data_IF_617215974093
#
_entry.id   IF_617215974093
#
_cell.length_a   1.000
_cell.length_b   1.000
_cell.length_c   1.000
_cell.angle_alpha   90.00
_cell.angle_beta   90.00
_cell.angle_gamma   90.00
#
_symmetry.space_group_name_H-M   'P 1'
#
loop_
_entity.id
_entity.type
_entity.pdbx_description
1 polymer ?
#
# COMPACT_ATOMS: atom_id res chain seq x y z
N UNK A 1 -9.71 -21.00 -36.56
CA UNK A 1 -10.82 -20.00 -35.38
C UNK A 1 -11.14 -20.77 -34.66
N UNK A 2 -10.59 -20.12 -33.17
CA UNK A 2 -11.24 -21.40 -32.26
C UNK A 2 -11.09 -20.48 -30.99
N UNK A 3 -12.25 -19.96 -30.63
CA UNK A 3 -12.40 -18.94 -29.83
C UNK A 3 -12.04 -19.54 -28.25
N UNK A 4 -11.65 -19.07 -27.78
CA UNK A 4 -11.20 -19.30 -26.04
C UNK A 4 -12.33 -18.20 -25.31
N UNK A 5 -13.53 -18.24 -25.05
CA UNK A 5 -14.13 -17.83 -24.25
C UNK A 5 -13.73 -17.90 -22.36
N UNK A 6 -13.19 -16.83 -22.37
CA UNK A 6 -12.33 -17.08 -20.82
C UNK A 6 -13.83 -16.08 -20.21
N UNK A 7 -14.17 -17.31 -19.37
CA UNK A 7 -15.66 -16.40 -18.37
C UNK A 7 -14.59 -15.56 -17.22
N UNK A 8 -15.12 -14.32 -17.18
CA UNK A 8 -14.50 -14.09 -16.05
C UNK A 8 -15.76 -14.52 -14.98
N UNK A 9 -15.10 -15.45 -13.61
CA UNK A 9 -16.53 -15.00 -12.81
C UNK A 9 -16.12 -14.21 -11.95
N UNK A 10 -16.99 -12.89 -12.02
CA UNK A 10 -17.01 -12.26 -11.05
C UNK A 10 -17.62 -12.56 -9.75
N UNK A 11 -16.94 -13.22 -8.57
CA UNK A 11 -16.84 -13.62 -7.85
C UNK A 11 -17.88 -12.55 -6.18
N UNK A 12 -19.06 -12.04 -6.61
CA UNK A 12 -19.56 -11.27 -5.62
C UNK A 12 -18.87 -11.63 -4.31
N UNK A 13 -18.27 -10.67 -3.65
CA UNK A 13 -17.86 -10.93 -2.14
C UNK A 13 -18.97 -10.63 -1.25
N UNK A 14 -20.00 -11.30 -0.55
CA UNK A 14 -20.80 -10.83 0.32
C UNK A 14 -20.23 -10.52 1.40
N UNK A 15 -19.79 -9.59 1.91
CA UNK A 15 -19.45 -9.54 3.07
C UNK A 15 -20.20 -9.48 3.95
N UNK A 16 -19.92 -10.79 4.80
CA UNK A 16 -20.70 -10.99 6.09
C UNK A 16 -19.65 -10.80 7.24
N UNK A 17 -19.77 -9.81 8.14
CA UNK A 17 -19.07 -9.27 8.90
C UNK A 17 -19.06 -10.16 10.04
N UNK A 18 -18.58 -11.68 10.32
CA UNK A 18 -18.37 -11.48 11.65
C UNK A 18 -16.98 -12.40 11.91
N UNK A 19 -16.35 -12.01 12.77
CA UNK A 19 -14.78 -12.52 12.59
C UNK A 19 -13.45 -12.08 11.93
N UNK A 20 -12.47 -11.84 12.52
CA UNK A 20 -10.78 -11.24 12.49
C UNK A 20 -10.41 -11.84 11.10
N UNK A 21 -11.00 -12.66 10.12
CA UNK A 21 -10.68 -13.18 8.88
C UNK A 21 -10.07 -11.81 8.09
N UNK A 22 -8.43 -11.94 8.16
CA UNK A 22 -7.66 -11.19 7.29
C UNK A 22 -7.79 -11.82 5.98
N UNK A 23 -8.33 -11.55 5.69
CA UNK A 23 -8.50 -12.48 3.69
C UNK A 23 -7.05 -11.93 3.06
N UNK A 24 -5.77 -12.17 3.41
CA UNK A 24 -4.55 -12.24 2.27
C UNK A 24 -5.16 -12.84 0.93
N UNK A 25 -5.25 -11.44 -0.11
CA UNK A 25 -5.23 -12.52 -1.53
C UNK A 25 -4.13 -12.85 -1.88
N UNK A 26 -4.50 -13.97 -2.39
CA UNK A 26 -3.05 -14.61 -3.13
C UNK A 26 -2.81 -14.32 -4.51
N UNK A 27 -1.27 -13.97 -4.37
CA UNK A 27 -0.62 -13.08 -5.94
C UNK A 27 0.10 -13.88 -6.50
N UNK A 28 0.34 -13.87 -7.98
CA UNK A 28 1.49 -14.05 -8.81
C UNK A 28 2.18 -13.35 -8.76
N UNK A 29 3.79 -13.98 -8.54
CA UNK A 29 4.77 -12.62 -8.40
C UNK A 29 5.07 -12.46 -10.23
N UNK A 30 5.76 -11.30 -10.18
CA UNK A 30 6.11 -10.16 -11.17
C UNK A 30 6.85 -10.87 -12.65
N UNK A 31 7.94 -11.74 -12.38
CA UNK A 31 8.26 -12.36 -13.44
C UNK A 31 7.66 -13.04 -14.17
N UNK A 32 8.27 -12.26 -15.48
CA UNK A 32 7.23 -12.87 -16.53
C UNK A 32 5.93 -12.12 -17.11
N UNK A 33 5.68 -11.49 -15.72
CA UNK A 33 4.03 -10.80 -16.02
C UNK A 33 4.03 -9.43 -16.81
N UNK A 34 3.24 -8.94 -17.78
CA UNK A 34 2.95 -8.44 -18.74
C UNK A 34 3.28 -6.83 -18.09
N UNK A 35 2.27 -7.11 -16.92
CA UNK A 35 2.09 -5.57 -16.02
C UNK A 35 2.64 -5.99 -14.76
N UNK A 36 3.77 -5.61 -14.59
CA UNK A 36 4.29 -5.57 -12.85
C UNK A 36 2.97 -4.78 -11.86
N UNK A 37 2.56 -5.72 -10.82
CA UNK A 37 1.90 -5.47 -9.57
C UNK A 37 2.52 -5.50 -8.11
N UNK A 38 2.53 -4.26 -7.41
CA UNK A 38 2.73 -3.90 -5.71
C UNK A 38 1.79 -3.95 -5.25
N UNK A 39 2.08 -5.21 -4.66
CA UNK A 39 0.93 -6.01 -3.27
C UNK A 39 0.64 -4.30 -2.17
N UNK A 40 -0.37 -4.13 -1.72
CA UNK A 40 -0.60 -3.09 -0.65
C UNK A 40 -1.43 -3.97 0.25
N UNK A 41 -1.10 -3.98 1.50
CA UNK A 41 -2.14 -4.31 2.82
C UNK A 41 -2.37 -2.48 3.52
N UNK A 42 -3.82 -2.62 3.86
CA UNK A 42 -4.33 -1.52 4.51
C UNK A 42 -4.65 -1.68 5.62
N UNK A 43 -4.55 -0.72 6.89
CA UNK A 43 -4.83 -0.60 8.47
C UNK A 43 -6.10 1.01 8.31
N UNK A 44 -6.65 0.49 9.00
CA UNK A 44 -7.17 1.70 9.14
C UNK A 44 -7.92 2.59 10.47
N UNK A 45 -7.35 3.18 11.13
CA UNK A 45 -7.29 3.54 12.60
C UNK A 45 -8.46 4.50 12.95
N UNK A 46 -8.95 4.34 13.90
CA UNK A 46 -9.91 5.37 13.96
C UNK A 46 -11.35 5.70 13.42
N UNK A 47 -11.54 4.74 12.84
CA UNK A 47 -13.25 4.48 11.73
C UNK A 47 -13.79 3.95 12.53
N UNK A 48 -15.47 4.09 12.74
CA UNK A 48 -16.24 3.39 13.30
C UNK A 48 -16.86 2.13 12.08
N UNK A 49 -17.52 1.39 12.79
CA UNK A 49 -17.94 0.26 11.73
C UNK A 49 -19.06 1.11 10.20
N UNK A 50 -19.56 2.36 10.42
CA UNK A 50 -19.95 2.59 9.16
C UNK A 50 -19.53 3.01 8.15
N UNK A 51 -18.36 3.91 8.75
CA UNK A 51 -17.15 4.31 7.74
C UNK A 51 -16.32 3.53 7.59
N UNK A 52 -16.37 2.58 8.24
CA UNK A 52 -15.18 1.56 7.17
C UNK A 52 -15.81 0.88 6.58
N UNK A 53 -17.02 0.69 5.83
CA UNK A 53 -17.93 0.41 5.00
C UNK A 53 -17.89 0.68 3.74
N UNK A 54 -17.31 2.69 3.62
CA UNK A 54 -16.95 2.99 2.65
C UNK A 54 -15.31 3.39 1.94
N UNK A 55 -14.88 2.60 3.18
CA UNK A 55 -12.96 2.38 2.59
C UNK A 55 -13.42 2.33 1.39
N UNK A 56 -13.62 0.59 0.90
CA UNK A 56 -13.72 0.32 -0.52
C UNK A 56 -13.66 1.42 -1.30
N UNK A 57 -14.19 1.94 -1.21
CA UNK A 57 -14.75 3.21 -2.67
C UNK A 57 -13.65 4.12 -2.41
N UNK A 58 -13.45 4.65 -1.24
CA UNK A 58 -12.46 5.61 -1.15
C UNK A 58 -10.97 5.51 -1.67
N UNK A 59 -10.22 3.99 -1.55
CA UNK A 59 -9.14 3.55 -1.79
C UNK A 59 -9.63 3.31 -3.09
N UNK A 60 -10.45 2.75 -3.88
CA UNK A 60 -10.57 2.73 -5.35
C UNK A 60 -10.06 4.36 -5.98
N UNK A 61 -10.69 5.25 -5.51
CA UNK A 61 -10.45 6.17 -5.88
C UNK A 61 -8.74 6.87 -5.70
N UNK A 62 -8.40 6.47 -4.52
CA UNK A 62 -6.56 6.84 -3.89
C UNK A 62 -6.05 5.91 -5.11
N UNK A 63 -5.93 4.74 -4.88
CA UNK A 63 -5.56 4.23 -6.15
C UNK A 63 -5.23 4.31 -7.47
N UNK A 64 -6.72 4.08 -7.82
CA UNK A 64 -6.69 5.58 -9.48
C UNK A 64 -5.73 6.35 -9.45
N UNK A 65 -5.88 7.36 -8.79
CA UNK A 65 -4.88 9.04 -9.14
C UNK A 65 -3.44 8.22 -8.50
N UNK A 66 -3.03 7.54 -8.12
CA UNK A 66 -1.30 7.16 -7.22
C UNK A 66 -1.41 6.16 -8.61
N UNK A 67 -1.94 5.28 -9.40
CA UNK A 67 -1.45 4.60 -10.62
C UNK A 67 -1.10 5.69 -12.11
N UNK A 68 -2.43 6.91 -11.83
CA UNK A 68 -2.12 7.90 -13.20
C UNK A 68 -1.01 8.37 -12.80
N UNK A 69 -0.44 8.74 -11.81
CA UNK A 69 0.73 9.45 -11.10
C UNK A 69 1.89 8.72 -11.44
N UNK A 70 2.06 7.43 -11.02
CA UNK A 70 3.19 6.77 -11.15
C UNK A 70 3.14 6.29 -12.93
N UNK A 71 2.46 6.10 -13.69
CA UNK A 71 2.33 5.95 -14.75
C UNK A 71 2.90 7.14 -15.51
N UNK A 72 3.05 8.19 -15.73
CA UNK A 72 3.64 9.27 -15.86
C UNK A 72 4.89 9.66 -15.47
N UNK A 73 5.22 9.48 -14.04
CA UNK A 73 6.55 9.54 -13.42
C UNK A 73 7.17 8.31 -13.82
N UNK A 74 6.40 6.92 -13.96
CA UNK A 74 7.53 5.85 -14.51
C UNK A 74 7.32 5.44 -15.97
N UNK A 75 7.20 5.91 -16.56
CA UNK A 75 6.53 5.48 -18.06
C UNK A 75 6.02 3.94 -17.80
N UNK A 76 5.54 3.47 -17.11
CA UNK A 76 5.16 2.20 -17.04
C UNK A 76 3.98 1.89 -16.43
N UNK A 77 3.22 0.99 -16.87
CA UNK A 77 2.14 0.62 -16.04
C UNK A 77 2.13 -0.21 -15.15
N UNK A 78 1.88 -0.11 -13.67
CA UNK A 78 1.78 -1.04 -12.60
C UNK A 78 0.32 -1.00 -12.03
N UNK A 79 0.47 -2.34 -11.64
CA UNK A 79 -1.19 -2.61 -10.91
C UNK A 79 -0.62 -2.39 -9.54
N UNK A 80 -1.77 -1.64 -8.89
CA UNK A 80 -1.72 -1.70 -7.11
C UNK A 80 -2.46 -2.47 -7.02
N UNK A 81 -2.44 -3.69 -6.72
CA UNK A 81 -3.04 -4.69 -6.20
C UNK A 81 -3.38 -4.81 -4.30
N UNK A 82 -4.90 -4.88 -4.14
CA UNK A 82 -5.09 -5.12 -2.53
C UNK A 82 -4.94 -6.40 -2.21
N UNK A 83 -3.94 -6.31 -0.86
CA UNK A 83 -3.86 -7.52 -0.55
C UNK A 83 -4.41 -7.81 0.37
N UNK A 84 -4.95 -6.83 1.56
CA UNK A 84 -6.00 -6.74 2.61
C UNK A 84 -6.20 -5.51 3.35
N UNK A 85 -7.61 -5.64 3.54
CA UNK A 85 -8.10 -4.16 4.55
C UNK A 85 -8.38 -4.67 5.85
N UNK A 86 -7.80 -4.10 6.63
CA UNK A 86 -8.27 -4.58 8.17
C UNK A 86 -7.96 -3.33 9.09
N UNK A 87 -9.04 -3.49 10.48
CA UNK A 87 -8.26 -2.34 11.43
C UNK A 87 -7.15 -2.84 11.84
N UNK A 88 -6.75 -2.15 12.63
CA UNK A 88 -5.04 -2.22 13.22
C UNK A 88 -5.27 -3.66 14.13
N UNK A 89 -4.26 -4.15 14.57
CA UNK A 89 -4.34 -5.23 15.26
C UNK A 89 -4.47 -4.62 16.52
N UNK A 90 -5.16 -5.01 17.72
CA UNK A 90 -5.10 -4.63 18.48
C UNK A 90 -3.75 -4.57 19.55
N UNK A 91 -2.73 -5.00 19.62
CA UNK A 91 -0.89 -4.51 19.67
C UNK A 91 -1.15 -2.97 19.23
N UNK A 92 -1.11 -2.91 18.00
CA UNK A 92 -0.94 -1.93 16.98
C UNK A 92 -1.85 -0.49 17.56
N UNK A 93 -2.94 -0.75 17.46
CA UNK A 93 -4.50 0.13 17.82
C UNK A 93 -3.70 0.64 19.74
N UNK A 94 -3.36 -0.56 20.62
CA UNK A 94 -2.81 -0.10 21.69
C UNK A 94 -1.74 0.72 21.87
N UNK A 95 -0.55 0.75 21.08
CA UNK A 95 0.42 1.27 20.99
C UNK A 95 0.29 3.10 19.92
N UNK A 96 -0.52 2.87 19.22
CA UNK A 96 -1.20 4.27 18.87
C UNK A 96 -1.58 5.12 20.01
N UNK A 97 -2.76 4.48 20.57
CA UNK A 97 -3.41 5.40 22.01
C UNK A 97 -2.09 5.57 23.16
N UNK A 98 -1.36 4.59 23.50
CA UNK A 98 -0.13 5.09 24.47
C UNK A 98 0.81 6.14 23.74
N UNK A 99 0.89 6.16 22.33
CA UNK A 99 1.83 7.60 21.74
C UNK A 99 0.81 8.63 21.88
N UNK A 100 -0.36 8.41 21.94
CA UNK A 100 -1.34 9.85 21.83
C UNK A 100 -1.73 10.26 23.08
N UNK A 101 -1.90 9.40 24.12
CA UNK A 101 -1.62 9.88 25.75
C UNK A 101 -0.01 10.87 26.33
N UNK A 102 0.96 9.81 25.94
CA UNK A 102 1.98 10.71 26.18
C UNK A 102 2.85 12.02 25.18
N UNK A 103 2.25 12.01 24.14
CA UNK A 103 2.61 13.14 23.91
C UNK A 103 1.79 14.02 22.59
N UNK A 104 0.49 14.14 23.07
CA UNK A 104 -1.06 14.65 22.38
C UNK A 104 -0.66 14.48 20.58
N UNK A 105 0.30 14.10 20.08
CA UNK A 105 0.34 14.24 18.39
C UNK A 105 1.21 12.77 18.08
N UNK A 106 0.21 12.52 16.81
CA UNK A 106 1.05 11.28 16.30
C UNK A 106 2.47 11.76 15.83
N UNK A 107 3.85 11.23 16.28
CA UNK A 107 4.87 11.01 15.41
C UNK A 107 4.56 10.62 14.29
N UNK A 108 5.08 10.63 13.13
CA UNK A 108 4.74 10.10 11.79
C UNK A 108 5.84 8.59 11.86
N UNK A 109 7.26 9.41 12.10
CA UNK A 109 8.42 8.76 12.50
C UNK A 109 8.54 7.42 13.54
N UNK A 110 7.83 7.64 14.20
CA UNK A 110 7.24 6.46 15.57
C UNK A 110 6.54 5.21 14.93
N UNK A 111 5.28 5.76 14.44
CA UNK A 111 4.71 4.50 14.02
C UNK A 111 4.74 4.02 12.62
N UNK A 112 5.34 4.58 12.00
CA UNK A 112 6.21 4.12 10.61
C UNK A 112 7.53 2.80 11.06
N UNK A 113 7.78 3.31 11.89
CA UNK A 113 9.09 2.47 12.14
C UNK A 113 8.60 1.20 12.83
N UNK A 114 7.74 1.43 14.11
CA UNK A 114 7.07 0.17 14.37
C UNK A 114 6.16 -0.62 13.70
N UNK A 115 5.53 0.18 12.24
CA UNK A 115 5.10 -0.60 11.50
C UNK A 115 6.07 -1.58 10.35
N UNK A 116 7.10 -1.10 10.59
CA UNK A 116 8.50 -1.45 9.70
C UNK A 116 9.10 -3.10 10.69
N UNK A 117 8.48 -2.76 11.76
CA UNK A 117 8.90 -3.97 12.86
C UNK A 117 7.62 -4.76 13.06
N UNK A 118 6.89 -4.27 13.22
CA UNK A 118 5.65 -5.33 13.32
C UNK A 118 5.33 -6.26 12.12
N UNK A 119 5.06 -5.57 10.97
CA UNK A 119 5.04 -6.10 10.08
C UNK A 119 5.81 -7.10 9.10
N UNK A 120 7.17 -6.92 9.13
CA UNK A 120 8.40 -7.15 8.97
C UNK A 120 8.22 -9.16 8.84
N UNK A 121 8.05 -9.56 7.42
CA UNK A 121 7.30 -10.91 6.71
C UNK A 121 6.21 -11.38 7.03
N UNK A 122 5.83 -10.69 7.57
CA UNK A 122 4.36 -11.20 8.59
C UNK A 122 2.79 -10.99 7.60
N UNK A 123 3.01 -10.43 6.49
CA UNK A 123 1.75 -10.95 5.44
C UNK A 123 2.17 -10.35 4.32
N UNK A 124 3.55 -10.41 3.51
CA UNK A 124 4.16 -10.42 2.38
C UNK A 124 3.09 -9.69 1.72
N UNK A 125 3.21 -8.24 1.84
CA UNK A 125 2.88 -7.20 0.81
C UNK A 125 4.14 -6.48 0.68
N UNK A 126 3.87 -5.65 -0.73
CA UNK A 126 5.40 -5.13 -1.06
C UNK A 126 5.55 -3.65 0.06
N UNK A 127 4.21 -3.12 0.03
CA UNK A 127 3.36 -1.68 1.41
C UNK A 127 3.14 -2.51 2.60
N UNK A 128 3.02 -1.78 3.47
CA UNK A 128 2.12 -1.95 4.52
C UNK A 128 1.65 -0.65 4.85
N UNK A 129 0.31 -0.30 4.71
CA UNK A 129 -0.08 1.28 4.62
C UNK A 129 -0.98 1.70 5.96
N UNK A 130 -0.50 2.10 6.91
CA UNK A 130 -1.66 2.69 8.02
C UNK A 130 -2.48 4.15 7.53
N UNK A 131 -3.71 3.93 7.79
CA UNK A 131 -4.67 5.09 7.62
C UNK A 131 -5.24 5.58 8.65
N UNK A 132 -5.13 6.77 8.54
CA UNK A 132 -5.89 7.42 9.99
C UNK A 132 -6.28 8.46 9.74
N UNK A 133 -7.34 8.42 10.59
CA UNK A 133 -8.12 10.32 10.90
C UNK A 133 -7.48 11.45 11.54
N UNK A 134 -6.60 10.83 12.32
CA UNK A 134 -5.89 11.31 12.88
C UNK A 134 -5.04 12.47 12.20
N UNK A 135 -4.90 14.00 12.91
CA UNK A 135 -3.56 14.49 11.58
C UNK A 135 -2.50 14.19 12.04
N UNK A 136 -1.70 14.10 11.30
CA UNK A 136 -0.25 13.61 11.03
C UNK A 136 0.80 14.56 11.34
N UNK A 137 1.10 14.68 12.33
CA UNK A 137 1.91 16.03 13.00
C UNK A 137 3.62 15.64 12.53
N UNK A 138 4.30 16.38 11.90
CA UNK A 138 5.89 16.37 11.94
C UNK A 138 6.03 16.92 12.75
N UNK A 139 6.31 18.53 12.38
CA UNK A 139 5.79 19.58 13.86
C UNK A 139 4.99 19.91 14.07
N UNK A 140 4.45 20.56 15.42
CA UNK A 140 3.17 20.84 16.39
C UNK A 140 2.53 21.81 14.98
N UNK A 141 2.98 22.56 13.94
CA UNK A 141 2.28 22.71 12.71
C UNK A 141 1.79 22.78 11.49
N UNK A 142 2.46 21.52 11.18
CA UNK A 142 2.68 20.50 9.81
C UNK A 142 1.12 19.53 9.99
N UNK A 143 0.23 19.78 9.07
CA UNK A 143 -0.65 18.57 8.47
C UNK A 143 -0.01 17.77 7.41
N UNK A 144 0.49 17.03 7.41
CA UNK A 144 0.49 16.27 5.57
C UNK A 144 -0.17 15.15 6.05
N UNK A 145 -0.29 14.92 4.01
CA UNK A 145 -1.46 13.50 3.82
C UNK A 145 -0.74 12.29 4.05
N UNK A 146 0.46 12.59 3.73
CA UNK A 146 1.40 11.05 4.02
C UNK A 146 2.74 11.11 4.53
N UNK A 147 2.83 9.84 4.88
CA UNK A 147 4.69 9.97 5.18
C UNK A 147 4.87 8.44 4.74
N UNK A 148 6.33 7.82 4.62
CA UNK A 148 6.94 6.96 3.97
C UNK A 148 8.35 7.02 4.53
N UNK A 149 9.10 5.88 5.05
CA UNK A 149 10.31 5.52 5.22
C UNK A 149 11.17 4.21 4.56
N UNK A 150 12.09 4.99 3.62
CA UNK A 150 13.15 3.44 3.33
C UNK A 150 12.98 3.77 1.88
N UNK A 151 13.71 3.76 1.17
CA UNK A 151 13.62 3.63 -0.69
C UNK A 151 13.98 2.08 -0.99
N UNK A 152 13.19 1.09 -0.29
CA UNK A 152 13.33 -0.45 -0.41
C UNK A 152 12.32 -1.33 -1.06
N UNK A 153 11.45 -0.28 -1.88
CA UNK A 153 10.49 -0.73 -2.01
C UNK A 153 10.80 -2.22 -2.94
N UNK A 154 10.09 -3.04 -3.37
CA UNK A 154 10.59 -4.75 -3.74
C UNK A 154 11.68 -5.17 -3.25
N UNK A 155 12.47 -4.72 -2.34
CA UNK A 155 13.37 -5.45 -1.63
C UNK A 155 12.97 -5.87 -0.17
N UNK A 156 12.41 -4.92 0.75
CA UNK A 156 11.42 -5.11 1.81
C UNK A 156 10.49 -4.40 1.90
N UNK A 157 9.54 -5.17 2.82
CA UNK A 157 8.20 -4.05 2.67
C UNK A 157 8.23 -2.99 3.20
N UNK A 158 7.74 -1.97 2.81
CA UNK A 158 8.03 -0.18 3.05
C UNK A 158 6.39 0.10 3.78
N UNK A 159 6.80 0.63 4.89
CA UNK A 159 5.81 1.03 5.66
C UNK A 159 5.11 2.55 5.13
N UNK A 160 4.27 2.90 5.06
CA UNK A 160 3.47 4.14 4.34
C UNK A 160 2.17 4.82 5.44
N UNK A 161 2.36 5.68 6.15
CA UNK A 161 1.37 6.49 7.10
C UNK A 161 0.40 7.44 5.49
N UNK A 162 -0.63 7.31 5.74
CA UNK A 162 -1.66 8.23 5.01
C UNK A 162 -2.87 8.87 6.25
N UNK A 163 -2.92 10.08 5.64
CA UNK A 163 -4.31 10.75 6.42
C UNK A 163 -5.29 10.56 5.71
N UNK A 164 -6.75 10.13 6.12
CA UNK A 164 -7.64 10.09 5.61
C UNK A 164 -8.61 11.18 5.17
N UNK A 165 -8.72 11.82 4.27
CA UNK A 165 -9.54 12.64 3.81
C UNK A 165 -10.47 12.28 2.54
N UNK A 166 -11.88 12.51 2.79
CA UNK A 166 -13.07 11.86 2.26
C UNK A 166 -13.34 12.69 0.97
N UNK A 167 -12.70 14.10 1.27
CA UNK A 167 -12.86 15.07 0.07
C UNK A 167 -11.86 15.47 -0.74
N UNK A 168 -10.58 14.96 -0.21
CA UNK A 168 -9.19 14.92 -0.99
C UNK A 168 -8.72 13.98 -1.31
N UNK A 169 -9.63 12.64 -1.82
CA UNK A 169 -9.35 11.80 -2.16
C UNK A 169 -7.90 11.72 -3.41
N UNK A 170 -8.31 12.74 -4.05
CA UNK A 170 -7.38 12.92 -5.43
C UNK A 170 -6.44 13.15 -4.96
N UNK A 171 -5.98 14.30 -4.06
CA UNK A 171 -4.69 14.96 -3.59
C UNK A 171 -3.92 13.77 -2.94
N UNK A 172 -4.66 13.31 -1.87
CA UNK A 172 -4.20 11.75 -1.33
C UNK A 172 -3.61 10.91 -1.93
N UNK A 173 -4.34 10.67 -3.25
CA UNK A 173 -4.08 9.74 -4.33
C UNK A 173 -2.63 9.62 -5.04
N UNK A 174 -2.45 11.49 -5.21
CA UNK A 174 -1.73 12.15 -5.97
C UNK A 174 -0.50 11.97 -4.71
N UNK A 175 -0.35 11.67 -3.53
CA UNK A 175 0.59 12.14 -2.73
C UNK A 175 1.17 10.49 -2.69
N UNK A 176 0.26 9.58 -2.22
CA UNK A 176 0.15 7.96 -1.82
C UNK A 176 1.34 7.59 -3.42
N UNK A 177 0.95 7.96 -4.49
CA UNK A 177 1.68 7.84 -5.88
C UNK A 177 3.06 8.33 -5.46
N UNK A 178 3.42 9.47 -4.67
CA UNK A 178 4.65 10.10 -4.84
C UNK A 178 5.54 9.29 -4.07
N UNK A 179 4.64 8.79 -2.81
CA UNK A 179 5.20 7.96 -1.43
C UNK A 179 6.09 6.81 -2.03
N UNK A 180 5.81 6.02 -3.11
CA UNK A 180 5.46 4.96 -3.87
C UNK A 180 6.59 5.18 -4.72
N UNK A 181 6.84 6.21 -5.48
CA UNK A 181 7.90 6.43 -6.48
C UNK A 181 8.98 6.92 -5.46
N UNK A 182 8.99 7.58 -4.43
CA UNK A 182 9.89 7.67 -3.93
C UNK A 182 10.66 6.37 -2.64
N UNK A 183 10.17 5.43 -2.88
CA UNK A 183 10.36 4.16 -2.25
C UNK A 183 10.82 3.38 -3.36
N UNK A 184 10.77 3.50 -4.63
CA UNK A 184 12.29 3.30 -5.13
C UNK A 184 13.58 3.14 -5.46
N UNK A 185 14.27 2.43 -4.85
CA UNK A 185 15.79 2.39 -5.15
C UNK A 185 16.53 3.07 -5.74
N UNK A 186 17.07 3.84 -5.71
CA UNK A 186 17.98 4.61 -7.08
C UNK A 186 16.83 5.48 -8.12
N UNK A 187 15.60 6.29 -7.90
CA UNK A 187 14.74 6.49 -8.36
C UNK A 187 15.56 7.98 -9.23
N UNK A 188 16.76 8.44 -8.67
CA UNK A 188 17.55 9.21 -9.11
C UNK A 188 16.94 9.40 -11.05
N UNK A 189 16.47 10.76 -11.31
CA UNK A 189 15.78 10.77 -12.53
C UNK A 189 16.70 10.63 -13.58
N UNK A 190 18.21 10.79 -13.66
CA UNK A 190 19.13 10.13 -14.74
C UNK A 190 18.95 8.93 -14.76
N UNK A 191 18.78 7.94 -13.89
CA UNK A 191 19.10 6.25 -14.35
C UNK A 191 18.21 5.51 -14.82
N UNK A 192 16.30 6.44 -14.31
CA UNK A 192 15.45 5.81 -14.57
C UNK A 192 15.06 5.82 -15.98
N UNK A 193 15.19 6.75 -16.58
CA UNK A 193 14.73 7.46 -17.76
C UNK A 193 15.43 6.57 -19.27
N UNK A 194 16.65 6.58 -19.04
CA UNK A 194 17.51 5.89 -19.60
C UNK A 194 17.29 4.38 -19.97
N UNK A 195 16.84 3.91 -18.79
CA UNK A 195 16.15 2.50 -18.92
C UNK A 195 15.33 2.16 -19.81
N UNK A 196 15.69 1.19 -20.45
CA UNK A 196 14.33 0.14 -21.06
C UNK A 196 13.05 0.28 -20.53
N UNK A 197 12.12 -0.28 -21.58
CA UNK A 197 11.39 -0.69 -20.78
C UNK A 197 11.10 -2.00 -20.26
N UNK A 198 12.15 -2.86 -20.53
CA UNK A 198 12.09 -4.10 -19.62
C UNK A 198 13.23 -3.95 -18.76
N UNK A 199 13.99 -2.99 -19.23
CA UNK A 199 14.87 -2.58 -17.78
C UNK A 199 14.03 -2.20 -15.99
N UNK A 200 13.08 -1.10 -16.72
CA UNK A 200 12.21 -0.80 -16.01
C UNK A 200 11.42 -1.67 -15.16
N UNK A 201 10.74 -2.49 -15.84
CA UNK A 201 9.89 -3.67 -15.75
C UNK A 201 10.53 -4.98 -14.66
N UNK A 202 11.83 -5.29 -15.14
CA UNK A 202 12.56 -5.63 -14.40
C UNK A 202 13.04 -5.54 -12.81
N UNK A 203 12.94 -4.15 -12.68
CA UNK A 203 13.31 -3.68 -11.14
C UNK A 203 11.88 -4.25 -10.32
N UNK A 204 10.64 -4.65 -10.77
CA UNK A 204 9.10 -4.83 -10.35
C UNK A 204 9.45 -6.71 -10.03
N UNK A 205 10.66 -7.57 -10.77
CA UNK A 205 10.32 -8.81 -10.75
C UNK A 205 10.38 -9.22 -9.32
N UNK A 206 11.15 -8.57 -8.19
CA UNK A 206 11.16 -8.95 -7.36
C UNK A 206 9.99 -8.37 -6.40
N UNK A 207 9.15 -8.01 -6.75
CA UNK A 207 8.00 -7.23 -5.72
C UNK A 207 7.44 -8.71 -5.89
N UNK A 208 6.37 -8.65 -4.65
CA UNK A 208 6.08 -10.18 -3.91
C UNK A 208 6.43 -11.24 -4.12
N UNK A 209 7.90 -11.29 -3.57
CA UNK A 209 8.79 -11.81 -3.72
C UNK A 209 8.58 -13.78 -3.23
N UNK A 210 8.08 -13.13 -1.63
CA UNK A 210 7.69 -14.45 -0.85
C UNK A 210 6.89 -15.82 -1.44
N UNK A 211 5.95 -15.56 -2.33
CA UNK A 211 5.66 -16.45 -2.99
C UNK A 211 6.35 -17.43 -4.07
N UNK A 212 7.34 -17.00 -4.25
CA UNK A 212 8.29 -17.63 -5.01
C UNK A 212 9.18 -18.74 -4.45
N UNK A 213 9.09 -17.99 -3.11
CA UNK A 213 10.12 -19.13 -1.89
C UNK A 213 8.97 -20.14 -1.71
N UNK A 214 8.35 -20.23 -0.97
CA UNK A 214 7.07 -20.88 -0.75
C UNK A 214 6.91 -22.44 -1.74
N UNK A 215 6.83 -21.71 -3.26
CA UNK A 215 6.52 -22.50 -4.07
C UNK A 215 7.67 -24.01 -4.62
N UNK A 216 8.50 -23.45 -3.94
CA UNK A 216 10.18 -24.61 -4.04
C UNK A 216 10.02 -25.11 -2.59
N UNK A 217 9.48 -25.90 -1.82
CA UNK A 217 9.31 -25.98 -0.86
C UNK A 217 8.58 -27.10 -1.41
#
# INVERSE_FOLDING_TARGET
MRNFVVAFALATFTFGFTTNALAVAEFLGNKGADTPNITIGYQFYGFNNSEFKEVPQWLNGLQREARRFLRRELGLKLKLQLAYIARPIKDLESKIEDWKKATSTLSPFTILRYLKDFFDRRYNTDIVCLVTKEPLYYTKTSNSLGYAIHSTLCETEVPMLLTYNKNEVNETGYHFGLLIRESIKNFEFRDWWSKTFEGKKKYFDNCNRYILDTMKG
#
